data_IF_903317397865
#
_entry.id   IF_903317397865
#
_cell.length_a   1.000
_cell.length_b   1.000
_cell.length_c   1.000
_cell.angle_alpha   90.00
_cell.angle_beta   90.00
_cell.angle_gamma   90.00
#
_symmetry.space_group_name_H-M   'P 1'
#
loop_
_entity.id
_entity.type
_entity.pdbx_description
1 polymer ?
#
# COMPACT_ATOMS: atom_id res chain seq x y z
N UNK A 1 18.88 -1.34 22.67
CA UNK A 1 18.76 -2.43 22.47
C UNK A 1 18.33 -3.24 21.22
N UNK A 2 18.23 -4.25 20.26
CA UNK A 2 18.43 -4.20 19.06
C UNK A 2 17.10 -4.47 18.95
N UNK A 3 16.55 -3.74 17.49
CA UNK A 3 15.56 -3.54 17.35
C UNK A 3 14.81 -4.77 16.57
N UNK A 4 15.61 -5.64 16.53
CA UNK A 4 14.80 -7.28 16.01
C UNK A 4 14.22 -7.27 17.62
N UNK A 5 14.38 -6.87 18.60
CA UNK A 5 13.23 -7.14 19.72
C UNK A 5 12.33 -6.25 20.36
N UNK A 6 12.24 -5.49 19.30
CA UNK A 6 10.95 -4.15 19.97
C UNK A 6 9.70 -4.36 18.98
N UNK A 7 8.89 -3.82 19.43
CA UNK A 7 7.46 -4.11 18.99
C UNK A 7 7.11 -3.82 17.79
N UNK A 8 8.33 -2.89 16.86
CA UNK A 8 8.20 -2.73 15.48
C UNK A 8 8.43 -3.77 14.74
N UNK A 9 9.43 -4.92 14.89
CA UNK A 9 9.71 -6.16 14.70
C UNK A 9 8.56 -6.71 14.51
N UNK A 10 8.16 -7.24 13.61
CA UNK A 10 6.56 -7.81 13.36
C UNK A 10 6.52 -9.38 12.76
N UNK A 11 6.06 -10.42 13.30
CA UNK A 11 6.45 -11.86 12.09
C UNK A 11 4.97 -12.06 11.81
N UNK A 12 3.99 -11.28 11.96
CA UNK A 12 2.71 -11.30 12.07
C UNK A 12 1.64 -10.89 11.22
N UNK A 13 1.02 -11.03 10.12
CA UNK A 13 -0.13 -10.24 9.67
C UNK A 13 -1.12 -9.10 10.82
N UNK A 14 -1.40 -8.13 10.03
CA UNK A 14 -2.09 -7.27 10.85
C UNK A 14 -3.76 -7.35 10.04
N UNK A 15 -4.59 -8.49 10.73
CA UNK A 15 -5.72 -8.74 10.21
C UNK A 15 -6.89 -8.04 11.30
N UNK A 16 -7.96 -7.26 10.61
CA UNK A 16 -9.24 -6.65 11.67
C UNK A 16 -8.43 -5.87 13.08
N UNK A 17 -7.24 -5.76 13.19
CA UNK A 17 -6.99 -5.03 14.39
C UNK A 17 -6.27 -5.95 15.23
N UNK A 18 -5.80 -7.39 14.75
CA UNK A 18 -4.95 -7.73 15.46
C UNK A 18 -3.98 -8.80 14.57
N UNK A 19 -2.95 -9.02 15.34
CA UNK A 19 -1.86 -10.01 15.14
C UNK A 19 -1.94 -11.34 14.83
N UNK A 20 -1.80 -11.82 13.37
CA UNK A 20 -2.01 -13.09 12.75
C UNK A 20 -0.97 -13.83 12.63
N UNK A 21 -1.17 -14.88 12.70
CA UNK A 21 -0.62 -16.27 11.88
C UNK A 21 -1.20 -17.30 10.83
N UNK A 22 -1.29 -17.45 9.69
CA UNK A 22 -1.87 -18.44 8.51
C UNK A 22 -2.27 -19.36 9.08
N UNK A 23 -3.64 -19.09 8.85
CA UNK A 23 -4.40 -20.32 9.63
C UNK A 23 -3.86 -21.66 9.34
N UNK A 24 -3.03 -22.12 8.43
CA UNK A 24 -2.29 -23.52 7.96
C UNK A 24 -0.92 -23.38 8.75
N UNK A 25 -0.71 -22.52 9.34
CA UNK A 25 0.31 -22.23 10.03
C UNK A 25 2.03 -21.74 8.95
N UNK A 26 1.47 -21.98 8.33
CA UNK A 26 2.73 -21.56 6.91
C UNK A 26 3.25 -20.55 7.18
N UNK A 27 4.51 -19.98 6.97
CA UNK A 27 5.20 -19.58 6.92
C UNK A 27 6.20 -18.92 5.72
N UNK A 28 7.12 -17.53 5.35
CA UNK A 28 8.13 -17.20 4.55
C UNK A 28 9.03 -16.97 5.27
N UNK A 29 10.32 -17.38 5.05
CA UNK A 29 11.83 -17.15 5.48
C UNK A 29 12.13 -15.38 5.30
N UNK A 30 12.40 -14.50 5.72
CA UNK A 30 13.19 -12.88 5.38
C UNK A 30 14.31 -13.47 5.99
N UNK A 31 15.36 -13.07 4.94
CA UNK A 31 16.60 -13.13 5.50
C UNK A 31 17.57 -11.97 4.68
N UNK A 32 18.88 -11.69 5.62
CA UNK A 32 19.62 -11.01 4.87
C UNK A 32 20.31 -11.16 3.41
N UNK A 33 20.14 -10.16 2.99
CA UNK A 33 20.71 -10.46 1.53
C UNK A 33 22.42 -10.26 1.91
N UNK A 34 22.66 -9.61 2.27
CA UNK A 34 24.25 -8.87 2.79
C UNK A 34 24.91 -10.40 3.47
N UNK A 35 24.07 -11.22 4.75
CA UNK A 35 24.56 -12.10 4.95
C UNK A 35 24.12 -13.62 5.11
N UNK A 36 23.50 -13.65 4.19
CA UNK A 36 22.22 -15.24 4.48
C UNK A 36 21.24 -15.31 5.80
N UNK A 37 21.77 -14.71 6.44
CA UNK A 37 21.07 -14.94 7.72
C UNK A 37 19.85 -14.84 7.93
N UNK A 38 19.05 -15.63 8.39
CA UNK A 38 17.36 -15.48 8.44
C UNK A 38 16.77 -14.55 9.64
N UNK A 39 16.21 -13.39 9.20
CA UNK A 39 16.10 -12.02 10.70
C UNK A 39 14.52 -12.54 10.74
N UNK A 40 13.88 -13.30 10.13
CA UNK A 40 12.52 -13.79 10.94
C UNK A 40 11.56 -14.82 9.99
N UNK A 41 9.90 -14.93 10.59
CA UNK A 41 9.52 -15.79 9.58
C UNK A 41 8.38 -14.59 9.57
N UNK A 42 7.44 -14.57 8.31
CA UNK A 42 6.44 -13.84 7.83
C UNK A 42 5.50 -15.12 7.76
N UNK A 43 3.65 -15.03 7.65
CA UNK A 43 2.83 -15.94 7.90
C UNK A 43 2.62 -15.65 6.07
N UNK A 44 2.51 -17.04 5.34
CA UNK A 44 2.13 -17.08 4.35
C UNK A 44 0.65 -16.91 4.06
N UNK A 45 -0.01 -15.66 3.94
CA UNK A 45 -1.63 -16.01 3.96
C UNK A 45 -2.08 -16.02 2.48
N UNK A 46 -2.78 -16.77 2.99
CA UNK A 46 -3.59 -17.52 1.19
C UNK A 46 -5.12 -16.46 1.24
N UNK A 47 -5.54 -16.84 0.42
CA UNK A 47 -7.02 -16.40 -0.39
C UNK A 47 -8.24 -16.42 1.37
N UNK A 48 -8.12 -17.03 1.66
CA UNK A 48 -9.16 -17.25 3.09
C UNK A 48 -8.91 -15.94 3.86
N UNK A 49 -7.61 -15.62 4.63
CA UNK A 49 -7.03 -14.27 5.40
C UNK A 49 -7.55 -13.00 4.24
N UNK A 50 -6.70 -13.18 3.15
CA UNK A 50 -7.24 -12.17 2.24
C UNK A 50 -8.60 -11.41 2.32
N UNK A 51 -9.59 -13.04 2.09
CA UNK A 51 -11.01 -12.66 2.18
C UNK A 51 -11.15 -11.89 3.19
N UNK A 52 -10.64 -12.18 4.61
CA UNK A 52 -10.97 -11.93 6.27
C UNK A 52 -10.59 -10.63 5.61
N UNK A 53 -9.38 -9.89 5.57
CA UNK A 53 -8.99 -8.93 5.56
C UNK A 53 -9.89 -7.67 5.13
N UNK A 54 -10.35 -8.19 3.07
CA UNK A 54 -11.18 -7.27 2.87
C UNK A 54 -12.62 -7.02 3.43
N UNK A 55 -13.41 -8.00 3.95
CA UNK A 55 -14.57 -7.97 5.09
C UNK A 55 -14.28 -7.02 6.24
N UNK A 56 -13.28 -7.21 6.89
CA UNK A 56 -13.05 -6.48 8.15
C UNK A 56 -12.80 -5.15 7.61
N UNK A 57 -12.09 -4.50 6.37
CA UNK A 57 -12.05 -3.57 5.91
C UNK A 57 -13.01 -2.53 5.30
N UNK A 58 -13.89 -3.79 4.60
CA UNK A 58 -15.65 -3.14 4.31
C UNK A 58 -16.38 -3.13 5.34
N UNK A 59 -16.20 -3.71 5.94
CA UNK A 59 -16.84 -3.42 7.77
C UNK A 59 -16.39 -1.96 8.72
N UNK A 60 -15.21 -1.81 8.35
CA UNK A 60 -14.70 -0.29 9.40
C UNK A 60 -15.03 0.72 8.30
N UNK A 61 -15.31 0.50 7.05
CA UNK A 61 -15.55 1.89 6.28
C UNK A 61 -16.51 2.82 6.51
N UNK A 62 -17.59 2.34 6.79
CA UNK A 62 -18.80 3.13 7.45
C UNK A 62 -18.28 4.21 8.34
N UNK A 63 -18.06 3.51 9.67
CA UNK A 63 -17.51 4.30 10.75
C UNK A 63 -16.28 5.33 10.52
N UNK A 64 -15.20 5.09 9.40
CA UNK A 64 -13.76 5.68 8.99
C UNK A 64 -14.57 7.19 8.25
N UNK A 65 -15.23 6.70 7.45
CA UNK A 65 -16.35 7.77 6.61
C UNK A 65 -17.02 8.71 7.83
N UNK A 66 -17.52 8.53 8.42
CA UNK A 66 -18.53 9.48 9.25
C UNK A 66 -17.12 10.60 10.15
N UNK A 67 -15.82 9.77 10.55
CA UNK A 67 -15.20 11.08 10.62
C UNK A 67 -14.95 12.40 9.80
N UNK A 68 -15.07 13.08 10.60
CA UNK A 68 -14.57 14.65 9.58
C UNK A 68 -13.12 14.39 9.23
N UNK A 69 -13.00 15.33 7.84
CA UNK A 69 -11.69 15.40 7.25
C UNK A 69 -10.60 15.55 8.39
N UNK A 70 -11.02 16.58 9.35
CA UNK A 70 -9.95 17.09 10.79
C UNK A 70 -9.44 16.14 11.04
N UNK A 71 -10.65 15.13 11.69
CA UNK A 71 -10.06 13.94 12.28
C UNK A 71 -9.37 13.24 11.91
N UNK A 72 -9.69 12.39 10.77
CA UNK A 72 -8.73 11.54 9.87
C UNK A 72 -7.43 12.37 9.78
N UNK A 73 -7.54 13.44 9.39
CA UNK A 73 -5.70 14.38 9.24
C UNK A 73 -5.28 14.41 10.72
N UNK A 74 -6.02 14.52 11.91
CA UNK A 74 -5.32 13.88 12.70
C UNK A 74 -4.71 12.80 13.68
N UNK A 75 -5.58 11.72 13.08
CA UNK A 75 -5.05 10.55 13.02
C UNK A 75 -3.65 10.42 12.01
N UNK A 76 -3.96 11.03 10.84
CA UNK A 76 -3.11 10.85 9.98
C UNK A 76 -1.30 11.39 10.85
N UNK A 77 -1.64 12.63 11.13
CA UNK A 77 -0.49 13.35 11.74
C UNK A 77 0.08 12.67 12.62
N UNK A 78 -0.67 12.02 13.67
CA UNK A 78 0.11 11.02 14.76
C UNK A 78 0.53 10.28 14.44
N UNK A 79 0.27 9.54 13.05
CA UNK A 79 0.88 8.40 12.75
C UNK A 79 2.55 8.89 12.04
N UNK A 80 2.10 9.80 11.35
CA UNK A 80 3.25 10.80 10.33
C UNK A 80 4.62 10.76 11.88
N UNK A 81 4.40 11.36 13.08
CA UNK A 81 5.06 11.98 14.24
C UNK A 81 6.01 10.29 15.00
N UNK A 82 4.78 9.57 14.94
CA UNK A 82 5.30 8.29 15.02
C UNK A 82 5.96 7.49 14.10
N UNK A 83 6.29 7.69 13.02
CA UNK A 83 7.31 7.54 11.83
C UNK A 83 8.39 8.01 11.91
N UNK A 84 8.36 9.41 12.47
CA UNK A 84 9.55 10.09 12.50
C UNK A 84 10.27 9.61 13.73
N UNK A 85 9.59 9.41 14.94
CA UNK A 85 9.95 9.32 16.09
C UNK A 85 10.69 7.82 16.33
N UNK A 86 10.78 7.05 15.30
CA UNK A 86 11.00 5.56 15.36
C UNK A 86 11.60 5.31 13.79
N UNK A 87 12.28 6.68 13.21
CA UNK A 87 13.08 6.46 12.22
C UNK A 87 14.21 5.99 11.96
N UNK A 88 14.99 5.90 12.75
CA UNK A 88 16.38 5.12 13.01
C UNK A 88 16.16 3.59 12.86
N UNK A 89 14.95 3.34 13.87
CA UNK A 89 14.42 1.98 14.09
C UNK A 89 14.17 1.40 13.13
N UNK A 90 13.13 2.03 12.44
CA UNK A 90 12.52 1.66 11.02
C UNK A 90 13.87 1.59 10.01
N UNK A 91 14.58 2.27 9.72
CA UNK A 91 15.61 2.13 8.41
C UNK A 91 16.33 1.54 9.36
N UNK A 92 16.63 0.57 10.31
CA UNK A 92 17.62 -0.56 9.98
C UNK A 92 17.12 -1.92 9.91
N UNK A 93 15.35 -2.02 10.24
CA UNK A 93 14.45 -3.09 9.40
C UNK A 93 14.63 -3.55 8.06
N UNK A 94 14.94 -2.20 7.84
CA UNK A 94 14.85 -1.97 6.26
C UNK A 94 16.27 -2.20 5.80
N UNK A 95 17.16 -1.57 5.74
CA UNK A 95 18.75 -1.65 5.91
C UNK A 95 18.92 -3.42 5.80
N UNK A 96 18.28 -4.11 7.09
CA UNK A 96 18.35 -5.66 7.42
C UNK A 96 18.07 -6.60 6.19
N UNK A 97 16.54 -6.00 6.14
CA UNK A 97 15.54 -7.16 5.06
C UNK A 97 16.19 -6.74 3.51
N UNK A 98 16.53 -5.70 3.08
CA UNK A 98 16.63 -4.82 1.61
C UNK A 98 18.49 -5.00 1.56
N UNK A 99 19.22 -4.64 2.33
CA UNK A 99 20.39 -4.49 2.11
C UNK A 99 20.87 -3.33 1.70
N UNK A 100 20.02 -1.58 1.72
CA UNK A 100 20.44 -0.59 1.63
C UNK A 100 21.37 0.00 2.18
N UNK A 101 22.15 0.90 2.22
CA UNK A 101 22.78 2.14 3.06
C UNK A 101 22.14 1.89 4.43
N UNK A 102 22.13 2.90 5.56
CA UNK A 102 21.42 2.45 6.95
C UNK A 102 20.81 4.31 6.63
N UNK A 103 21.97 4.95 5.97
CA UNK A 103 21.51 6.52 5.26
C UNK A 103 20.51 6.73 4.28
N UNK A 104 20.64 5.59 3.41
CA UNK A 104 19.54 5.85 2.51
C UNK A 104 18.44 5.55 2.87
N UNK A 105 17.62 4.46 3.63
CA UNK A 105 16.81 3.82 4.36
C UNK A 105 16.41 4.90 5.32
N UNK A 106 16.82 5.73 6.05
CA UNK A 106 16.48 6.74 6.88
C UNK A 106 16.16 7.67 5.88
N UNK A 107 16.50 8.21 4.70
CA UNK A 107 15.92 9.15 3.68
C UNK A 107 14.27 8.48 2.72
N UNK A 108 14.39 7.50 3.10
CA UNK A 108 13.43 6.58 2.48
C UNK A 108 12.46 6.55 3.10
N UNK A 109 12.52 6.59 4.53
CA UNK A 109 11.92 6.21 5.49
C UNK A 109 11.24 8.09 6.19
N UNK A 110 11.57 9.11 5.90
CA UNK A 110 11.02 10.50 5.91
C UNK A 110 10.63 10.74 4.78
N UNK A 111 10.99 10.06 3.68
CA UNK A 111 10.46 10.34 2.00
C UNK A 111 9.30 9.85 2.16
N UNK A 112 9.11 8.65 3.03
CA UNK A 112 7.63 7.80 2.85
C UNK A 112 6.71 8.12 4.17
N UNK A 113 7.37 9.07 5.06
CA UNK A 113 6.60 9.41 5.85
C UNK A 113 6.02 10.94 5.53
N UNK A 114 6.15 11.40 4.50
CA UNK A 114 6.00 13.19 4.22
C UNK A 114 4.91 12.67 3.73
N UNK A 115 4.93 11.85 2.60
CA UNK A 115 3.20 11.35 1.97
C UNK A 115 2.28 11.94 2.77
N UNK A 116 2.19 10.59 3.90
CA UNK A 116 1.28 10.59 5.18
C UNK A 116 0.88 11.82 5.68
N UNK A 117 2.01 12.64 5.90
CA UNK A 117 1.20 14.53 6.14
C UNK A 117 0.88 14.85 5.00
N UNK A 118 1.46 14.68 3.86
CA UNK A 118 0.47 15.28 2.60
C UNK A 118 -0.54 14.92 2.28
N UNK A 119 -0.94 13.87 2.84
CA UNK A 119 -2.69 13.42 2.21
C UNK A 119 -3.28 13.87 3.61
N UNK A 120 -2.83 13.58 4.42
CA UNK A 120 -3.74 14.55 5.79
C UNK A 120 -4.15 15.53 5.58
N UNK A 121 -2.79 16.31 4.97
CA UNK A 121 -3.43 17.48 4.96
C UNK A 121 -4.63 18.07 3.41
N UNK A 122 -4.60 17.22 2.44
CA UNK A 122 -5.03 17.23 0.94
C UNK A 122 -6.17 16.58 1.77
N UNK A 123 -6.68 15.90 2.75
CA UNK A 123 -7.81 15.01 2.92
C UNK A 123 -8.91 16.29 3.59
N UNK A 124 -8.93 17.39 3.44
CA UNK A 124 -9.25 18.59 3.97
C UNK A 124 -9.67 19.09 2.86
N UNK A 125 -8.79 19.42 1.91
CA UNK A 125 -9.48 20.10 0.84
C UNK A 125 -10.00 19.01 -0.70
N UNK A 126 -11.23 17.99 0.00
CA UNK A 126 -11.71 17.76 -1.23
C UNK A 126 -12.74 18.21 -1.44
N UNK A 127 -12.48 19.25 -2.11
CA UNK A 127 -13.34 20.84 -3.08
C UNK A 127 -14.33 20.33 -3.88
N UNK A 128 -15.63 20.32 -3.63
CA UNK A 128 -16.64 20.17 -4.68
C UNK A 128 -16.76 21.62 -5.78
N UNK A 129 -17.15 21.78 -6.63
CA UNK A 129 -17.33 22.56 -7.06
C UNK A 129 -19.12 22.83 -7.68
N UNK A 130 -19.42 24.17 -7.79
CA UNK A 130 -20.47 25.15 -8.25
C UNK A 130 -20.28 25.51 -9.63
N UNK A 131 -20.84 24.68 -10.33
CA UNK A 131 -21.06 24.99 -12.30
C UNK A 131 -21.80 26.03 -12.24
N UNK A 132 -22.10 26.95 -13.20
CA UNK A 132 -22.75 27.76 -13.67
C UNK A 132 -23.64 27.21 -14.17
N UNK A 133 -25.30 27.36 -14.05
CA UNK A 133 -26.23 26.70 -14.64
C UNK A 133 -26.61 27.18 -16.13
N UNK A 134 -26.63 26.68 -17.34
CA UNK A 134 -27.25 27.36 -18.44
C UNK A 134 -28.54 27.40 -18.41
N UNK A 135 -29.50 26.88 -17.58
CA UNK A 135 -30.97 27.02 -17.00
C UNK A 135 -31.11 27.96 -16.10
N UNK A 136 -32.01 29.04 -16.16
CA UNK A 136 -32.31 30.10 -15.20
C UNK A 136 -32.58 29.33 -13.60
N UNK A 137 -33.91 28.24 -13.75
CA UNK A 137 -34.19 27.39 -12.73
C UNK A 137 -33.51 26.58 -12.33
N UNK A 138 -32.18 26.07 -12.51
CA UNK A 138 -31.16 25.27 -12.05
C UNK A 138 -30.03 25.15 -11.52
N UNK A 139 -29.49 24.43 -10.55
CA UNK A 139 -28.17 24.53 -9.95
C UNK A 139 -27.45 23.28 -10.12
N UNK A 140 -26.13 23.69 -10.31
CA UNK A 140 -24.88 22.27 -10.87
C UNK A 140 -24.12 22.24 -9.95
N UNK A 141 -24.36 21.12 -8.93
CA UNK A 141 -23.34 21.06 -8.01
C UNK A 141 -22.48 19.58 -7.82
N UNK A 142 -20.92 19.86 -7.73
CA UNK A 142 -20.02 18.34 -7.78
C UNK A 142 -19.81 18.05 -6.51
N UNK A 143 -20.04 17.14 -5.84
CA UNK A 143 -19.20 16.83 -4.11
C UNK A 143 -18.06 15.44 -4.77
N UNK A 144 -17.26 15.70 -3.93
CA UNK A 144 -15.59 14.37 -3.95
C UNK A 144 -16.49 13.88 -2.47
N UNK A 145 -16.56 12.25 -2.87
CA UNK A 145 -17.12 11.36 -1.81
C UNK A 145 -15.87 10.39 -1.65
N UNK A 146 -15.34 10.27 -0.63
CA UNK A 146 -13.89 8.99 -0.57
C UNK A 146 -15.34 7.74 -1.24
N UNK A 147 -14.16 7.12 -2.10
CA UNK A 147 -14.47 6.02 -3.40
C UNK A 147 -15.02 5.07 -2.60
N UNK A 148 -16.14 4.35 -3.25
CA UNK A 148 -16.30 2.56 -2.67
C UNK A 148 -14.91 2.39 -3.13
N UNK A 149 -14.93 0.95 -2.23
CA UNK A 149 -14.16 -0.61 -2.06
C UNK A 149 -12.87 0.11 -3.51
N UNK A 150 -11.95 0.26 -2.89
CA UNK A 150 -10.81 -0.39 -4.33
C UNK A 150 -10.07 -1.77 -4.09
N UNK A 151 -11.20 -1.92 -5.22
CA UNK A 151 -10.20 -3.81 -5.35
C UNK A 151 -9.52 -3.09 -6.58
N UNK A 152 -8.38 -3.92 -6.36
CA UNK A 152 -6.82 -4.09 -6.94
C UNK A 152 -7.38 -4.64 -8.06
N UNK A 153 -8.55 -4.97 -9.30
CA UNK A 153 -8.34 -5.83 -10.35
C UNK A 153 -7.67 -5.34 -11.32
N UNK A 154 -6.39 -5.03 -11.11
CA UNK A 154 -5.00 -4.59 -12.17
C UNK A 154 -4.22 -5.66 -11.83
N UNK A 155 -3.71 -6.88 -12.85
CA UNK A 155 -2.39 -7.55 -12.23
C UNK A 155 -1.23 -6.29 -11.96
N UNK A 156 -1.01 -6.37 -10.79
CA UNK A 156 0.41 -5.76 -10.28
C UNK A 156 1.40 -6.38 -11.02
N UNK A 157 1.84 -6.17 -12.43
CA UNK A 157 2.66 -6.39 -13.50
C UNK A 157 4.35 -6.23 -12.84
N UNK A 158 5.12 -6.76 -12.16
CA UNK A 158 6.66 -6.25 -11.74
C UNK A 158 7.62 -6.18 -13.36
N UNK A 159 8.03 -5.13 -12.80
CA UNK A 159 8.74 -4.99 -14.21
C UNK A 159 10.15 -6.37 -13.97
N UNK A 160 10.48 -6.91 -15.20
CA UNK A 160 11.39 -7.70 -14.94
C UNK A 160 11.92 -9.16 -15.40
N UNK A 161 11.40 -9.74 -16.26
CA UNK A 161 11.63 -11.21 -16.87
C UNK A 161 11.98 -11.56 -18.11
N UNK A 162 13.11 -10.57 -18.60
CA UNK A 162 13.14 -11.40 -20.19
C UNK A 162 13.34 -12.91 -20.27
N UNK A 163 12.04 -13.65 -20.91
CA UNK A 163 11.63 -14.52 -21.27
C UNK A 163 11.43 -14.74 -22.77
N UNK A 164 12.53 -14.49 -23.63
CA UNK A 164 12.76 -14.68 -25.32
C UNK A 164 12.07 -16.00 -25.25
N UNK A 165 11.30 -15.79 -26.23
CA UNK A 165 11.15 -17.62 -27.10
C UNK A 165 11.62 -17.40 -28.46
N UNK A 166 12.48 -18.26 -28.78
CA UNK A 166 13.31 -18.70 -29.91
C UNK A 166 11.95 -19.70 -30.94
N UNK A 167 11.65 -18.70 -31.90
CA UNK A 167 11.72 -19.91 -33.25
C UNK A 167 10.36 -20.35 -33.33
N UNK A 168 9.79 -19.67 -34.34
CA UNK A 168 9.11 -20.90 -35.52
C UNK A 168 8.96 -19.55 -36.86
N UNK A 169 9.03 -20.60 -37.83
CA UNK A 169 9.48 -20.21 -39.18
C UNK A 169 8.45 -19.35 -39.77
N UNK A 170 8.92 -18.31 -40.75
CA UNK A 170 8.23 -17.87 -41.78
C UNK A 170 7.44 -18.16 -42.81
N UNK A 171 6.59 -17.55 -43.61
CA UNK A 171 5.85 -17.78 -44.69
C UNK A 171 4.50 -16.76 -44.56
N UNK A 172 3.92 -16.18 -45.32
CA UNK A 172 4.53 -15.14 -46.99
C UNK A 172 3.62 -13.96 -46.66
N UNK A 173 3.79 -13.45 -47.62
CA UNK A 173 3.10 -11.91 -47.92
C UNK A 173 1.96 -11.95 -48.66
N UNK A 174 0.95 -11.18 -48.81
CA UNK A 174 0.00 -11.34 -49.82
C UNK A 174 -1.49 -10.37 -49.01
N UNK A 175 -1.55 -8.94 -49.23
CA UNK A 175 -1.83 -8.38 -50.42
C UNK A 175 -3.66 -8.06 -50.18
N UNK A 176 -3.82 -6.51 -50.64
CA UNK A 176 -5.20 -6.02 -50.70
C UNK A 176 -5.96 -6.58 -51.32
N UNK A 177 -7.88 -6.45 -50.82
CA UNK A 177 -8.78 -6.45 -51.40
C UNK A 177 -9.87 -6.32 -50.20
N UNK A 178 -11.24 -6.19 -49.60
CA UNK A 178 -11.64 -5.42 -50.58
C UNK A 178 -13.27 -5.61 -50.25
N UNK A 179 -14.14 -4.82 -49.31
CA UNK A 179 -14.99 -4.43 -49.66
C UNK A 179 -16.19 -3.89 -48.24
#
# INVERSE_FOLDING_TARGET
>A
MSVFHSDLFRQQALIAGSWRDAADGTTLAVSNPSTGATLGQIPNMGRAEAQQAVDAAAAALPGWRAFTAAQRAALLKNWHRLILENKTALAQIMTAEQGKPLAEAEGEIAYAASFIEWFAEQGKRANGEIIPSPGADKRLMVIRQGGRRLRGDHPVELPGGDDHPEGRPGAGRGLYDGN
#
